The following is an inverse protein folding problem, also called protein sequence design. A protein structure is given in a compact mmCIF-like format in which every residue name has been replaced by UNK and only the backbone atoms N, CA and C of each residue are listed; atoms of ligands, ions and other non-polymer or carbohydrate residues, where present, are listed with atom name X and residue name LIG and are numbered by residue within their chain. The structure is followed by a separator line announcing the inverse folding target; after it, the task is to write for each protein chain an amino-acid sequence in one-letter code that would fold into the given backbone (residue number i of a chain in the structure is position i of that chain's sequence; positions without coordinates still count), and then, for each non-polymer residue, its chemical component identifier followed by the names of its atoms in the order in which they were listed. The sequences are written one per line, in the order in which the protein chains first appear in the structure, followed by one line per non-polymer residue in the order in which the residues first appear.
data_IF_808835945839
#
_entry.id   IF_808835945839
#
_cell.length_a   1.000
_cell.length_b   1.000
_cell.length_c   1.000
_cell.angle_alpha   90.00
_cell.angle_beta   90.00
_cell.angle_gamma   90.00
#
_symmetry.space_group_name_H-M   'P 1'
#
loop_
_entity.id
_entity.type
_entity.pdbx_description
1 polymer ?
#
# COMPACT_ATOMS: atom_id res chain seq x y z
N UNK A 1 9.80 32.05 -1.21
CA UNK A 1 9.98 31.26 0.05
C UNK A 1 9.77 29.91 -0.86
N UNK A 2 10.34 28.88 -1.11
CA UNK A 2 9.99 27.67 -1.55
C UNK A 2 9.27 26.73 -1.23
N UNK A 3 7.72 26.55 -1.70
CA UNK A 3 6.75 25.91 -1.15
C UNK A 3 7.14 24.33 -0.96
N UNK A 4 7.13 24.30 0.35
CA UNK A 4 7.34 22.47 0.93
C UNK A 4 6.40 22.09 0.62
N UNK A 5 6.48 20.51 -0.22
CA UNK A 5 5.73 20.08 -0.80
C UNK A 5 5.42 18.94 0.54
N UNK A 6 3.81 18.88 0.31
CA UNK A 6 2.78 18.30 1.75
C UNK A 6 3.06 16.24 1.61
N UNK A 7 4.04 16.16 1.01
CA UNK A 7 4.14 14.46 1.21
C UNK A 7 4.65 14.69 2.29
N UNK A 8 4.23 14.29 3.78
CA UNK A 8 3.69 13.39 5.04
C UNK A 8 4.13 12.26 4.97
N UNK A 9 4.30 11.53 3.73
CA UNK A 9 5.29 10.15 3.67
C UNK A 9 5.92 9.88 2.64
N UNK A 10 6.96 10.78 2.04
CA UNK A 10 7.52 10.35 0.75
C UNK A 10 8.37 9.36 0.67
N UNK A 11 8.99 8.65 2.58
CA UNK A 11 9.32 7.18 2.27
C UNK A 11 8.83 6.33 2.12
N UNK A 12 7.15 5.83 2.76
CA UNK A 12 6.52 5.13 2.58
C UNK A 12 6.27 4.90 0.85
N UNK A 13 5.56 6.25 0.45
CA UNK A 13 5.53 6.18 -1.04
C UNK A 13 6.77 6.13 -2.10
N UNK A 14 7.93 6.00 -1.74
CA UNK A 14 9.08 5.64 -2.34
C UNK A 14 9.33 4.29 -2.11
N UNK A 15 9.28 3.84 -1.26
CA UNK A 15 9.52 2.23 -0.76
C UNK A 15 8.62 1.34 -1.14
N UNK A 16 7.45 1.78 -1.02
CA UNK A 16 6.34 0.72 -1.14
C UNK A 16 5.55 1.05 -2.94
N UNK A 17 5.34 2.60 -2.90
CA UNK A 17 4.45 2.79 -4.00
C UNK A 17 5.53 2.85 -5.74
N UNK A 18 6.97 1.99 -5.73
CA UNK A 18 7.41 2.11 -6.49
C UNK A 18 7.93 0.40 -6.64
N UNK A 19 8.05 -0.38 -5.38
CA UNK A 19 8.04 -1.21 -5.11
C UNK A 19 6.89 -2.59 -4.75
N UNK A 20 6.31 -3.30 -5.93
CA UNK A 20 5.26 -3.64 -5.12
C UNK A 20 4.86 -4.73 -4.43
N UNK A 21 6.77 -5.63 -4.90
CA UNK A 21 7.28 -7.25 -4.21
C UNK A 21 7.07 -6.95 -2.57
N UNK A 22 7.80 -5.55 -2.29
CA UNK A 22 8.27 -5.44 -1.36
C UNK A 22 6.44 -5.21 -0.18
N UNK A 23 5.84 -4.56 -0.26
CA UNK A 23 4.14 -4.19 -0.08
C UNK A 23 3.65 -6.16 -0.26
N UNK A 24 3.92 -6.67 -1.25
CA UNK A 24 3.25 -8.46 -1.29
C UNK A 24 4.18 -9.10 -0.04
N UNK A 25 5.71 -9.23 0.25
CA UNK A 25 5.67 -9.28 1.19
C UNK A 25 5.94 -8.82 2.31
N UNK A 26 5.82 -7.51 2.92
CA UNK A 26 4.70 -6.81 4.22
C UNK A 26 3.34 -7.77 4.70
N UNK A 27 2.68 -7.96 3.50
CA UNK A 27 1.25 -8.15 3.01
C UNK A 27 1.30 -9.38 3.72
N UNK A 28 1.81 -10.55 3.24
CA UNK A 28 2.42 -12.13 3.51
C UNK A 28 2.93 -12.15 4.41
N UNK A 29 3.74 -11.00 5.24
CA UNK A 29 4.29 -11.47 6.71
C UNK A 29 3.55 -10.57 7.54
N UNK A 30 2.44 -9.92 7.49
CA UNK A 30 1.94 -9.08 8.40
C UNK A 30 0.08 -9.95 8.87
N UNK A 31 -0.14 -10.17 7.93
CA UNK A 31 -1.75 -10.76 7.57
C UNK A 31 -1.55 -12.27 7.99
N UNK A 32 -2.52 -12.72 8.50
CA UNK A 32 -2.86 -13.77 8.79
C UNK A 32 -3.00 -14.86 7.81
N UNK A 33 -2.53 -14.98 6.61
CA UNK A 33 -3.07 -15.69 5.58
C UNK A 33 -2.25 -17.24 5.57
N UNK A 34 -3.09 -18.74 5.11
CA UNK A 34 -2.96 -19.43 5.89
C UNK A 34 -1.75 -19.94 4.51
N UNK A 35 -1.03 -20.89 4.72
CA UNK A 35 -0.36 -21.85 3.94
C UNK A 35 -0.89 -21.88 2.24
N UNK A 36 -0.91 -21.72 1.49
CA UNK A 36 -1.07 -22.04 -0.13
C UNK A 36 -2.10 -20.69 -0.40
N UNK A 37 -2.24 -19.97 0.77
CA UNK A 37 -2.87 -19.29 0.00
C UNK A 37 -2.29 -17.47 -0.28
N UNK A 38 -0.74 -17.94 -0.20
CA UNK A 38 0.06 -16.48 -0.27
C UNK A 38 -0.36 -15.52 -1.57
N UNK A 39 -0.54 -14.07 -1.28
CA UNK A 39 -0.78 -13.30 -2.51
C UNK A 39 0.68 -13.37 -3.37
N UNK A 40 0.55 -13.50 -4.49
CA UNK A 40 0.86 -13.15 -5.64
C UNK A 40 1.23 -12.28 -6.54
N UNK A 41 0.10 -11.59 -6.56
CA UNK A 41 -0.13 -10.23 -7.64
C UNK A 41 -0.77 -9.35 -7.00
N UNK A 42 -0.12 -7.83 -6.73
CA UNK A 42 -0.90 -6.79 -5.66
C UNK A 42 -1.16 -5.36 -7.30
N UNK A 43 -2.26 -4.82 -7.12
CA UNK A 43 -2.31 -3.67 -8.02
C UNK A 43 -3.16 -2.67 -6.84
N UNK A 44 -2.39 -1.34 -7.27
CA UNK A 44 -2.67 0.22 -6.49
C UNK A 44 -4.01 0.47 -6.91
N UNK A 45 -4.97 0.47 -6.23
CA UNK A 45 -6.46 1.29 -6.78
C UNK A 45 -6.23 2.58 -6.49
N UNK A 46 -7.07 3.92 -7.15
CA UNK A 46 -7.32 4.75 -7.15
C UNK A 46 -7.41 5.13 -5.46
N UNK A 47 -6.93 5.63 -5.32
CA UNK A 47 -7.40 6.69 -3.86
C UNK A 47 -8.71 7.35 -4.33
N UNK A 48 -9.85 6.83 -3.98
CA UNK A 48 -11.40 7.36 -4.26
C UNK A 48 -11.95 8.59 -3.12
N UNK A 49 -11.10 8.13 -1.92
CA UNK A 49 -11.97 9.36 -0.58
C UNK A 49 -10.87 9.54 -0.05
N UNK A 50 -9.90 10.88 -0.17
CA UNK A 50 -8.86 11.04 0.43
C UNK A 50 -9.37 11.49 2.03
N UNK A 51 -9.43 11.06 3.53
CA UNK A 51 -10.35 11.06 4.32
C UNK A 51 -9.46 12.70 4.69
N UNK A 52 -10.46 13.94 5.31
CA UNK A 52 -9.63 15.15 5.43
C UNK A 52 -9.10 14.84 6.99
N UNK A 53 -7.76 14.75 6.39
CA UNK A 53 -7.04 14.67 7.81
C UNK A 53 -6.66 16.22 8.63
N UNK A 54 -7.25 16.20 9.62
CA UNK A 54 -6.81 17.76 9.94
C UNK A 54 -5.15 18.11 10.40
N UNK A 55 -4.31 16.76 10.05
CA UNK A 55 -3.19 17.20 10.83
C UNK A 55 -2.34 16.36 9.50
N UNK A 56 -3.09 15.64 8.13
CA UNK A 56 -2.48 15.05 6.95
C UNK A 56 -0.89 14.67 7.35
N UNK A 57 -0.93 13.60 8.60
CA UNK A 57 0.00 12.82 9.08
C UNK A 57 0.37 11.51 8.58
N UNK A 58 -0.94 10.77 7.96
CA UNK A 58 -1.22 9.05 7.37
C UNK A 58 -0.99 9.39 5.82
N UNK A 59 -0.64 8.46 5.18
CA UNK A 59 -0.81 7.66 4.09
C UNK A 59 -1.51 6.87 3.88
N UNK A 60 -2.56 6.94 3.39
CA UNK A 60 -3.99 5.56 3.24
C UNK A 60 -3.26 5.24 1.66
N UNK A 61 -3.30 3.50 1.57
CA UNK A 61 -3.09 3.37 -0.01
C UNK A 61 -4.27 2.26 0.28
N UNK A 62 -4.81 1.88 -0.95
CA UNK A 62 -5.70 1.13 -1.16
C UNK A 62 -4.92 -0.05 -1.87
N UNK A 63 -4.90 -1.49 -1.77
CA UNK A 63 -3.98 -2.55 -2.41
C UNK A 63 -4.89 -3.78 -3.08
N UNK A 64 -5.00 -3.98 -3.86
CA UNK A 64 -6.15 -5.04 -4.56
C UNK A 64 -5.23 -6.44 -4.78
N UNK A 65 -5.80 -7.16 -3.48
CA UNK A 65 -4.17 -8.57 -4.03
C UNK A 65 -4.86 -9.66 -4.49
N UNK A 66 -4.05 -10.05 -5.11
CA UNK A 66 -4.37 -11.83 -6.18
C UNK A 66 -3.60 -12.98 -5.26
N UNK A 67 -4.30 -13.78 -4.31
CA UNK A 67 -3.94 -15.12 -4.37
C UNK A 67 -2.99 -15.59 -4.52
N UNK A 68 -2.34 -16.75 -4.88
CA UNK A 68 -2.04 -18.27 -5.65
C UNK A 68 -3.28 -18.97 -6.45
N UNK A 69 -4.48 -18.67 -5.84
CA UNK A 69 -5.81 -19.35 -6.41
C UNK A 69 -6.95 -18.74 -7.07
N UNK A 70 -6.05 -17.54 -7.12
CA UNK A 70 -6.94 -16.45 -8.07
C UNK A 70 -8.16 -15.84 -7.37
N UNK A 71 -7.80 -15.86 -6.14
CA UNK A 71 -9.12 -15.15 -5.18
C UNK A 71 -8.36 -13.36 -4.92
N UNK A 72 -9.60 -12.88 -5.07
CA UNK A 72 -9.22 -11.50 -4.69
C UNK A 72 -10.39 -10.85 -3.80
#
# INVERSE_FOLDING_TARGET
MKYLDPKADLTFKRVFGEHPDLVMSLLNALLPISVGQEITDIEYLPAEIVPDNPLRKNSIVDVRCKDKLGRQ
#
